data_IF_984890768421
#
_entry.id   IF_984890768421
#
_cell.length_a   1.000
_cell.length_b   1.000
_cell.length_c   1.000
_cell.angle_alpha   90.00
_cell.angle_beta   90.00
_cell.angle_gamma   90.00
#
_symmetry.space_group_name_H-M   'P 1'
#
loop_
_entity.id
_entity.type
_entity.pdbx_description
1 polymer ?
#
# COMPACT_ATOMS: atom_id res chain seq x y z
N UNK A 1 -10.38 15.75 11.03
CA UNK A 1 -10.08 16.08 9.69
C UNK A 1 -11.25 15.71 9.33
N UNK A 2 -11.84 15.53 7.79
CA UNK A 2 -12.87 15.54 6.94
C UNK A 2 -12.60 14.77 6.13
N UNK A 3 -13.05 13.40 6.44
CA UNK A 3 -12.72 12.05 5.41
C UNK A 3 -13.93 12.22 4.41
N UNK A 4 -13.55 12.47 3.37
CA UNK A 4 -14.43 12.22 1.99
C UNK A 4 -13.47 10.96 1.01
N UNK A 5 -13.53 9.93 1.04
CA UNK A 5 -13.33 8.80 0.40
C UNK A 5 -14.83 9.12 -0.96
N UNK A 6 -14.56 9.36 -1.98
CA UNK A 6 -15.60 9.40 -3.03
C UNK A 6 -15.32 8.58 -4.08
N UNK A 7 -16.02 7.10 -3.31
CA UNK A 7 -16.50 6.35 -4.00
C UNK A 7 -17.35 6.10 -5.58
N UNK A 8 -17.07 5.78 -6.72
CA UNK A 8 -17.41 5.75 -8.06
C UNK A 8 -18.63 4.71 -7.72
N UNK A 9 -20.21 5.08 -7.76
CA UNK A 9 -21.17 4.66 -7.82
C UNK A 9 -21.16 3.27 -8.86
N UNK A 10 -21.93 2.28 -8.63
CA UNK A 10 -21.78 1.19 -9.32
C UNK A 10 -23.09 1.35 -10.20
N UNK A 11 -22.84 0.29 -11.47
CA UNK A 11 -24.11 0.51 -12.56
C UNK A 11 -25.26 -1.31 -11.97
N UNK A 12 -26.33 -0.44 -12.26
CA UNK A 12 -27.03 -1.52 -12.83
C UNK A 12 -27.09 -1.87 -14.51
N UNK A 13 -27.33 -3.16 -14.29
CA UNK A 13 -28.01 -3.71 -15.77
C UNK A 13 -27.54 -3.88 -17.14
N UNK A 14 -27.22 -5.27 -17.42
CA UNK A 14 -28.51 -5.90 -18.30
C UNK A 14 -27.72 -7.41 -18.94
N UNK A 15 -28.83 -8.13 -18.80
CA UNK A 15 -28.58 -9.70 -18.78
C UNK A 15 -28.21 -10.05 -20.22
N UNK A 16 -27.26 -10.99 -20.50
CA UNK A 16 -27.90 -12.09 -21.58
C UNK A 16 -27.29 -13.37 -21.48
N UNK A 17 -28.30 -14.24 -21.56
CA UNK A 17 -27.89 -15.41 -21.11
C UNK A 17 -26.79 -16.53 -22.05
N UNK A 18 -26.01 -17.63 -21.69
CA UNK A 18 -25.90 -18.29 -21.91
C UNK A 18 -25.58 -19.85 -21.08
N UNK A 19 -26.54 -20.87 -21.34
CA UNK A 19 -26.22 -21.69 -20.54
C UNK A 19 -25.47 -22.94 -20.93
N UNK A 20 -25.13 -24.02 -20.34
CA UNK A 20 -24.38 -25.08 -20.01
C UNK A 20 -22.71 -25.14 -20.76
N UNK A 21 -22.32 -25.78 -19.98
CA UNK A 21 -21.59 -27.07 -19.27
C UNK A 21 -21.20 -27.44 -18.72
N UNK A 22 -21.70 -28.34 -17.43
CA UNK A 22 -20.72 -28.55 -16.23
C UNK A 22 -19.67 -29.83 -16.75
N UNK A 23 -18.13 -29.70 -16.05
CA UNK A 23 -17.10 -30.76 -15.95
C UNK A 23 -16.28 -30.85 -14.45
N UNK A 24 -17.32 -31.26 -14.00
CA UNK A 24 -16.59 -31.85 -12.44
C UNK A 24 -15.53 -32.42 -12.74
N UNK A 25 -14.04 -31.93 -12.07
CA UNK A 25 -12.87 -32.15 -11.74
C UNK A 25 -13.08 -32.15 -10.03
N UNK A 26 -12.95 -33.45 -9.42
CA UNK A 26 -12.35 -34.00 -8.40
C UNK A 26 -10.88 -34.02 -7.87
N UNK A 27 -10.50 -32.85 -7.25
CA UNK A 27 -9.27 -33.27 -6.40
C UNK A 27 -9.43 -34.14 -5.53
N UNK A 28 -8.04 -34.94 -5.95
CA UNK A 28 -8.26 -36.69 -4.60
C UNK A 28 -6.85 -35.80 -3.72
N UNK A 29 -7.38 -36.24 -2.34
CA UNK A 29 -6.68 -36.19 -0.95
C UNK A 29 -5.78 -37.26 -1.12
N UNK A 30 -4.88 -36.56 -0.91
CA UNK A 30 -3.56 -37.35 -0.78
C UNK A 30 -3.64 -37.65 0.87
N UNK A 31 -3.64 -39.18 1.16
CA UNK A 31 -3.36 -39.90 2.12
C UNK A 31 -1.81 -40.15 3.00
N UNK A 32 -2.08 -39.93 4.16
CA UNK A 32 -0.69 -40.49 4.95
C UNK A 32 0.05 -41.67 4.68
N UNK A 33 1.66 -41.33 3.98
CA UNK A 33 2.11 -42.60 4.65
C UNK A 33 3.39 -42.44 5.57
N UNK A 34 4.10 -42.96 6.65
CA UNK A 34 4.31 -42.64 7.43
C UNK A 34 5.63 -43.60 6.48
N UNK A 35 6.50 -43.03 6.58
CA UNK A 35 8.29 -43.99 6.46
C UNK A 35 9.18 -43.68 7.37
N UNK A 36 9.64 -44.22 8.34
CA UNK A 36 10.99 -43.63 9.17
C UNK A 36 11.87 -44.00 8.10
N UNK A 37 12.93 -43.19 8.05
CA UNK A 37 14.36 -43.47 7.89
C UNK A 37 15.26 -42.20 8.52
N UNK A 38 15.85 -42.89 9.84
CA UNK A 38 16.97 -41.72 10.40
C UNK A 38 18.11 -41.04 9.32
N UNK A 39 17.39 -39.84 8.68
CA UNK A 39 18.86 -39.08 8.15
C UNK A 39 19.77 -38.36 9.69
N UNK A 40 21.04 -38.40 9.71
CA UNK A 40 21.72 -37.34 10.38
C UNK A 40 21.86 -36.00 10.18
N UNK A 41 21.15 -35.17 11.41
CA UNK A 41 21.50 -33.82 11.69
C UNK A 41 23.04 -33.51 11.43
N UNK A 42 23.22 -32.96 10.38
CA UNK A 42 24.49 -32.09 10.42
C UNK A 42 24.05 -30.66 10.27
N UNK A 43 24.53 -29.73 11.72
CA UNK A 43 24.06 -28.83 12.06
C UNK A 43 24.73 -27.63 11.34
N UNK A 44 24.05 -27.38 10.03
CA UNK A 44 24.66 -26.47 9.58
C UNK A 44 23.76 -25.23 9.94
N UNK A 45 24.79 -24.09 10.63
CA UNK A 45 24.50 -22.77 11.19
C UNK A 45 23.42 -21.76 9.69
N UNK A 46 22.03 -22.09 9.45
CA UNK A 46 21.86 -21.06 9.12
C UNK A 46 22.37 -20.02 9.35
N UNK A 47 22.93 -19.47 8.39
CA UNK A 47 22.75 -17.81 8.09
C UNK A 47 22.36 -17.03 8.22
N UNK A 48 21.77 -16.65 9.16
CA UNK A 48 20.58 -15.48 9.55
C UNK A 48 20.69 -14.25 8.81
N UNK A 49 19.65 -14.03 7.48
CA UNK A 49 19.94 -12.82 6.41
C UNK A 49 19.14 -12.26 7.04
N UNK A 50 19.60 -11.00 7.39
CA UNK A 50 19.13 -9.19 7.58
C UNK A 50 17.49 -9.00 6.89
N UNK A 51 16.46 -8.85 7.71
CA UNK A 51 15.25 -8.81 7.34
C UNK A 51 14.31 -10.08 7.02
N UNK A 52 14.76 -11.11 6.96
CA UNK A 52 14.70 -12.25 6.38
C UNK A 52 13.65 -13.14 8.27
N UNK A 53 12.87 -12.63 8.59
CA UNK A 53 12.66 -13.09 10.04
C UNK A 53 11.06 -12.75 9.95
N UNK A 54 10.40 -14.02 10.37
CA UNK A 54 9.12 -14.50 10.58
C UNK A 54 8.22 -13.29 11.81
N UNK A 55 6.88 -13.27 11.49
CA UNK A 55 6.14 -12.59 12.38
C UNK A 55 5.18 -13.39 13.64
N UNK A 56 5.06 -13.51 14.60
CA UNK A 56 4.10 -14.38 15.22
C UNK A 56 2.74 -13.84 15.24
N UNK A 57 1.75 -14.58 14.81
CA UNK A 57 -0.15 -14.51 14.98
C UNK A 57 -0.22 -14.40 15.84
N UNK A 58 -0.81 -13.45 16.65
CA UNK A 58 -0.94 -13.03 17.45
C UNK A 58 -2.84 -13.37 17.85
N UNK A 59 -3.07 -14.18 17.06
CA UNK A 59 -4.62 -14.48 16.88
C UNK A 59 -5.32 -13.46 15.59
N UNK A 60 -5.57 -14.09 14.55
CA UNK A 60 -6.37 -13.46 13.57
C UNK A 60 -5.40 -12.33 13.01
N UNK A 61 -3.92 -11.83 13.28
CA UNK A 61 -3.24 -11.12 12.81
C UNK A 61 -1.98 -11.16 11.86
N UNK A 62 -2.79 -12.15 10.75
CA UNK A 62 -1.83 -12.22 9.34
C UNK A 62 -2.29 -10.78 8.51
N UNK A 63 -3.03 -10.73 8.48
CA UNK A 63 -3.20 -8.87 8.41
C UNK A 63 -2.32 -8.04 8.41
N UNK A 64 -2.10 -7.80 9.76
CA UNK A 64 -0.73 -6.64 10.20
C UNK A 64 0.75 -7.53 10.13
N UNK A 65 1.09 -8.94 10.11
CA UNK A 65 2.28 -9.29 9.74
C UNK A 65 2.31 -9.20 8.15
N UNK A 66 1.47 -9.22 7.32
CA UNK A 66 2.17 -9.14 6.00
C UNK A 66 2.16 -7.70 5.52
N UNK A 67 1.60 -6.29 6.37
CA UNK A 67 1.37 -5.36 6.35
C UNK A 67 2.83 -4.36 6.82
N UNK A 68 3.26 -5.52 7.63
CA UNK A 68 4.45 -5.30 8.66
C UNK A 68 6.20 -5.49 7.70
N UNK A 69 6.02 -6.64 7.45
CA UNK A 69 6.50 -7.60 6.52
C UNK A 69 7.19 -6.44 5.49
N UNK A 70 5.80 -6.25 4.39
CA UNK A 70 6.17 -5.07 3.14
C UNK A 70 6.72 -3.75 3.79
N UNK A 71 6.25 -3.17 4.77
CA UNK A 71 6.79 -1.98 5.19
C UNK A 71 8.44 -1.74 6.13
N UNK A 72 8.70 -2.83 6.43
CA UNK A 72 9.78 -3.95 6.67
C UNK A 72 11.10 -3.98 5.72
N UNK A 73 10.47 -3.96 4.55
CA UNK A 73 11.33 -4.28 3.64
C UNK A 73 11.85 -3.03 2.41
N UNK A 74 10.74 -1.88 2.63
CA UNK A 74 11.14 -0.34 2.13
C UNK A 74 12.63 -0.09 2.57
N UNK A 75 13.74 -0.14 1.73
CA UNK A 75 14.72 0.40 1.61
C UNK A 75 14.88 1.49 2.53
N UNK A 76 14.41 2.65 2.35
CA UNK A 76 14.72 4.22 2.69
C UNK A 76 13.81 4.63 4.08
N UNK A 77 12.79 3.74 4.26
CA UNK A 77 12.12 3.51 5.60
C UNK A 77 12.49 2.73 6.41
N UNK A 78 13.51 1.21 6.11
CA UNK A 78 14.70 0.86 7.34
C UNK A 78 15.56 1.31 7.64
N UNK A 79 16.10 2.24 6.83
CA UNK A 79 17.53 2.82 6.60
C UNK A 79 17.63 4.16 7.71
N UNK A 80 16.00 4.52 7.85
CA UNK A 80 15.66 6.02 8.56
C UNK A 80 15.35 5.61 10.09
N UNK A 81 14.69 4.66 10.44
CA UNK A 81 14.34 3.83 11.67
C UNK A 81 15.96 3.30 12.16
N UNK A 82 16.51 2.10 11.46
CA UNK A 82 18.16 2.28 11.34
C UNK A 82 19.25 2.90 11.88
N UNK A 83 19.19 3.71 11.41
CA UNK A 83 20.09 4.82 11.45
C UNK A 83 19.93 6.12 12.78
N UNK A 84 18.47 5.52 13.42
CA UNK A 84 18.18 6.20 15.04
C UNK A 84 17.53 7.95 14.90
N UNK A 85 17.45 8.45 12.96
CA UNK A 85 17.49 9.90 12.50
C UNK A 85 15.94 10.02 12.87
N UNK A 86 14.54 8.85 13.46
CA UNK A 86 13.18 9.09 14.12
C UNK A 86 13.33 9.31 15.58
N UNK A 87 14.60 8.87 15.86
CA UNK A 87 14.80 9.91 17.42
C UNK A 87 14.62 11.56 17.48
N UNK A 88 14.90 11.88 16.84
CA UNK A 88 14.98 13.10 16.61
C UNK A 88 13.78 13.83 16.19
N UNK A 89 12.79 13.19 15.47
CA UNK A 89 12.08 14.09 14.83
C UNK A 89 10.41 13.72 15.39
N UNK A 90 10.63 12.48 16.58
CA UNK A 90 9.71 12.06 17.67
C UNK A 90 9.10 12.99 18.00
N UNK A 91 7.32 13.16 17.81
CA UNK A 91 6.92 14.12 18.45
C UNK A 91 6.59 13.88 20.13
N UNK A 92 6.60 14.24 21.01
CA UNK A 92 6.50 13.88 22.98
C UNK A 92 5.20 12.92 22.63
N UNK A 93 3.88 13.54 22.26
CA UNK A 93 2.64 13.08 22.83
C UNK A 93 1.89 11.92 21.38
N UNK A 94 2.81 11.33 20.69
CA UNK A 94 2.22 10.38 19.61
C UNK A 94 3.54 9.64 18.91
N UNK A 95 4.41 9.33 20.18
CA UNK A 95 5.49 8.78 20.01
C UNK A 95 5.47 7.36 20.10
N UNK A 96 4.29 6.66 20.53
CA UNK A 96 4.34 5.46 21.06
C UNK A 96 4.34 4.32 20.52
N UNK A 97 3.59 4.31 18.88
CA UNK A 97 3.64 3.52 17.64
C UNK A 97 4.56 3.85 16.95
N UNK A 98 5.15 4.72 17.02
CA UNK A 98 6.70 4.53 16.00
C UNK A 98 7.65 4.77 16.57
N UNK A 99 7.57 4.51 18.02
CA UNK A 99 8.95 3.57 18.79
C UNK A 99 8.62 2.08 18.82
N UNK A 100 7.28 1.44 19.23
CA UNK A 100 7.47 0.36 19.06
C UNK A 100 7.51 0.08 17.08
N UNK A 101 7.23 0.30 16.53
CA UNK A 101 7.68 -0.06 15.27
C UNK A 101 9.06 -0.10 14.43
N UNK A 102 9.95 1.27 15.01
CA UNK A 102 11.02 0.73 15.38
C UNK A 102 11.71 0.25 15.94
N UNK A 103 11.23 -0.92 17.37
CA UNK A 103 12.31 -1.39 17.75
C UNK A 103 11.68 -3.23 17.30
N UNK A 104 10.28 -3.11 16.74
CA UNK A 104 10.22 -4.57 15.53
C UNK A 104 11.03 -4.47 14.39
N UNK A 105 11.31 -3.19 14.08
CA UNK A 105 12.16 -2.76 12.92
C UNK A 105 13.20 -3.47 12.95
N UNK A 106 13.68 -3.13 14.08
CA UNK A 106 15.34 -3.39 14.42
C UNK A 106 15.61 -4.66 14.67
N UNK A 107 14.92 -5.07 15.77
CA UNK A 107 14.49 -7.06 15.79
C UNK A 107 14.64 -7.63 14.29
N UNK A 108 13.45 -7.36 13.64
CA UNK A 108 13.77 -8.21 12.02
C UNK A 108 14.85 -7.79 11.55
N UNK A 109 15.72 -6.88 11.47
CA UNK A 109 16.86 -6.47 10.91
C UNK A 109 18.30 -6.47 11.42
N UNK A 110 18.05 -7.08 13.24
CA UNK A 110 19.37 -7.63 13.90
C UNK A 110 20.11 -8.83 12.91
N UNK A 111 18.83 -9.81 12.19
CA UNK A 111 18.99 -10.61 12.65
C UNK A 111 19.36 -12.72 13.51
N UNK A 112 19.27 -11.82 14.65
CA UNK A 112 19.41 -12.76 15.49
C UNK A 112 18.33 -13.75 15.95
N UNK A 113 16.87 -13.78 15.48
CA UNK A 113 16.07 -14.46 15.50
C UNK A 113 15.49 -15.15 13.92
N UNK A 114 14.76 -15.98 14.43
CA UNK A 114 13.66 -16.52 12.75
C UNK A 114 12.34 -16.04 13.05
N UNK A 115 12.04 -15.60 14.01
CA UNK A 115 10.83 -14.79 14.55
C UNK A 115 10.99 -14.07 15.25
N UNK A 116 9.99 -12.90 15.07
CA UNK A 116 9.91 -11.82 16.38
C UNK A 116 8.33 -11.41 16.46
N UNK A 117 8.03 -10.85 17.67
CA UNK A 117 6.65 -10.74 18.39
C UNK A 117 5.71 -9.55 17.93
N UNK A 118 4.98 -9.08 16.86
CA UNK A 118 4.87 -7.56 16.96
C UNK A 118 3.71 -7.50 18.46
N UNK A 119 3.80 -7.83 19.45
CA UNK A 119 3.14 -7.61 20.28
C UNK A 119 3.04 -6.32 20.82
N UNK A 120 3.97 -5.53 21.00
CA UNK A 120 4.30 -4.16 21.68
C UNK A 120 3.56 -3.29 20.23
N UNK A 121 4.02 -3.42 19.17
CA UNK A 121 3.39 -2.35 18.54
C UNK A 121 1.65 -2.96 18.08
N UNK A 122 1.27 -3.76 18.22
CA UNK A 122 -0.43 -4.39 18.33
C UNK A 122 -0.63 -3.91 19.38
N UNK A 123 0.40 -3.81 20.74
CA UNK A 123 -0.72 -2.81 21.56
C UNK A 123 -0.56 -1.22 21.61
N UNK A 124 0.46 -0.70 21.24
CA UNK A 124 0.62 0.71 20.76
C UNK A 124 -0.53 1.47 19.49
N UNK A 125 -0.78 0.49 18.60
CA UNK A 125 -1.74 0.78 17.68
C UNK A 125 -3.01 0.54 18.55
N UNK A 126 -3.19 -0.83 18.79
CA UNK A 126 -4.64 -0.60 19.53
C UNK A 126 -5.08 -0.19 20.42
N UNK A 127 -4.07 0.68 21.46
CA UNK A 127 -4.45 1.87 22.21
C UNK A 127 -5.41 2.86 21.38
N UNK A 128 -4.50 3.38 20.30
CA UNK A 128 -5.04 4.66 19.57
C UNK A 128 -6.66 3.98 18.34
N UNK A 129 -6.71 2.82 18.19
CA UNK A 129 -7.33 1.87 17.34
C UNK A 129 -7.72 0.80 17.75
N UNK A 130 -8.72 0.55 19.21
CA UNK A 130 -9.26 -0.89 19.68
C UNK A 130 -9.56 -1.68 19.03
N UNK A 131 -10.45 -1.18 17.46
CA UNK A 131 -10.65 -2.53 16.86
C UNK A 131 -9.24 -3.56 16.45
N UNK A 132 -8.08 -3.26 16.44
CA UNK A 132 -7.05 -3.98 16.13
C UNK A 132 -6.51 -4.39 17.56
N UNK A 133 -7.12 -4.35 18.46
CA UNK A 133 -7.13 -5.69 19.40
C UNK A 133 -7.92 -6.61 19.73
N UNK A 134 -9.08 -6.37 19.40
CA UNK A 134 -9.87 -7.58 18.74
C UNK A 134 -9.10 -8.72 18.23
N UNK A 135 -9.60 -9.97 18.42
CA UNK A 135 -9.37 -11.00 17.75
C UNK A 135 -9.68 -11.38 16.19
N UNK A 136 -10.27 -10.58 15.72
CA UNK A 136 -10.99 -10.28 13.89
C UNK A 136 -10.09 -10.44 13.23
N UNK A 137 -10.58 -10.80 12.41
CA UNK A 137 -9.85 -10.60 11.01
C UNK A 137 -10.09 -8.61 10.67
N UNK A 138 -9.01 -8.37 9.64
CA UNK A 138 -9.68 -6.54 9.60
C UNK A 138 -8.91 -6.67 7.99
N UNK A 139 -9.57 -5.68 7.47
CA UNK A 139 -9.08 -5.19 5.96
C UNK A 139 -7.58 -4.71 6.13
N UNK A 140 -6.30 -5.66 5.21
CA UNK A 140 -4.87 -4.91 5.51
C UNK A 140 -4.38 -3.43 5.14
N UNK A 141 -5.48 -2.98 3.67
CA UNK A 141 -5.47 -1.92 3.42
C UNK A 141 -5.80 -0.77 4.63
N UNK A 142 -6.93 -0.84 4.97
CA UNK A 142 -7.35 0.16 5.89
C UNK A 142 -6.22 -0.04 7.07
N UNK A 143 -5.89 -1.04 7.87
CA UNK A 143 -4.91 -1.20 8.64
C UNK A 143 -3.44 -0.09 8.26
N UNK A 144 -3.16 -0.60 6.66
CA UNK A 144 -1.81 0.30 6.57
C UNK A 144 -2.06 1.18 6.29
N UNK A 145 -3.08 2.09 6.56
CA UNK A 145 -3.56 3.78 6.03
C UNK A 145 -3.34 3.94 7.80
N UNK A 146 -4.17 3.18 8.54
CA UNK A 146 -3.83 3.69 9.69
C UNK A 146 -2.18 4.20 10.09
N UNK A 147 -1.35 3.00 9.96
CA UNK A 147 -0.28 2.55 10.36
C UNK A 147 0.75 3.92 9.88
N UNK A 148 0.43 4.27 8.94
CA UNK A 148 1.01 4.91 7.39
C UNK A 148 0.77 6.47 8.19
N UNK A 149 -0.93 6.40 8.62
CA UNK A 149 -0.89 7.50 9.65
C UNK A 149 -0.35 8.46 11.18
N UNK A 150 -0.08 6.81 11.70
CA UNK A 150 0.13 7.13 12.94
C UNK A 150 1.65 7.91 12.89
N UNK A 151 2.71 6.76 11.92
CA UNK A 151 3.81 7.12 11.41
C UNK A 151 3.83 8.98 11.42
N UNK A 152 2.91 9.18 10.35
CA UNK A 152 3.25 10.56 9.79
C UNK A 152 3.01 10.96 11.12
N UNK A 153 2.03 11.06 11.62
CA UNK A 153 1.76 12.03 12.99
C UNK A 153 2.40 12.13 13.94
N UNK A 154 3.06 11.34 14.11
CA UNK A 154 4.45 10.47 15.16
C UNK A 154 5.32 11.62 14.74
N UNK A 155 6.21 11.72 13.39
CA UNK A 155 7.50 11.68 12.65
C UNK A 155 7.08 13.09 11.81
N UNK A 156 6.28 13.92 12.06
CA UNK A 156 6.06 15.16 11.07
C UNK A 156 7.18 16.71 11.92
N UNK A 157 7.41 17.05 11.28
CA UNK A 157 8.04 18.46 11.28
C UNK A 157 7.02 20.02 10.98
N UNK A 158 7.29 20.48 11.60
CA UNK A 158 7.08 21.91 10.98
C UNK A 158 8.10 22.63 10.91
N UNK A 159 7.91 22.72 9.56
CA UNK A 159 8.67 23.99 9.12
C UNK A 159 8.32 25.33 9.86
N UNK A 160 8.78 26.03 10.50
CA UNK A 160 8.77 27.39 11.05
C UNK A 160 9.85 27.68 9.62
N UNK A 161 8.94 28.55 8.80
CA UNK A 161 9.47 29.46 7.84
C UNK A 161 10.51 30.77 8.31
N UNK A 162 11.52 31.22 8.78
CA UNK A 162 12.09 32.11 9.22
C UNK A 162 11.76 33.04 8.22
N UNK A 163 11.36 33.95 8.81
CA UNK A 163 11.10 35.09 7.87
C UNK A 163 12.40 36.32 7.82
N UNK A 164 13.06 36.06 7.18
CA UNK A 164 14.19 37.18 7.53
C UNK A 164 13.12 38.34 6.26
N UNK A 165 13.29 39.52 7.12
CA UNK A 165 12.95 40.65 7.40
C UNK A 165 13.84 41.45 6.77
N UNK A 166 13.77 41.69 5.30
CA UNK A 166 14.48 42.32 4.15
C UNK A 166 13.33 43.25 4.14
N UNK A 167 13.89 44.59 4.44
CA UNK A 167 12.94 45.49 4.57
C UNK A 167 12.28 45.86 3.00
N UNK A 168 11.35 46.59 3.10
CA UNK A 168 10.35 47.00 2.11
C UNK A 168 9.61 46.45 1.10
N UNK A 169 8.25 46.70 1.32
CA UNK A 169 7.32 47.15 0.27
C UNK A 169 6.69 45.73 -0.01
N UNK A 170 4.72 46.32 0.90
CA UNK A 170 3.82 45.66 -0.37
C UNK A 170 3.27 44.37 0.55
N UNK A 171 2.10 44.74 1.43
CA UNK A 171 1.13 43.58 1.76
C UNK A 171 0.28 42.81 1.17
N UNK A 172 1.30 41.47 0.99
CA UNK A 172 0.08 40.44 0.42
C UNK A 172 0.26 39.36 1.32
N UNK A 173 -0.53 38.95 2.09
CA UNK A 173 -0.51 37.94 2.55
C UNK A 173 -1.24 36.78 1.88
N UNK A 174 0.23 35.71 1.72
CA UNK A 174 -0.55 34.78 1.01
C UNK A 174 -0.10 33.83 2.02
N UNK A 175 -1.23 33.65 2.65
CA UNK A 175 -1.12 32.19 3.73
C UNK A 175 -0.58 31.02 3.20
N UNK A 176 0.61 30.76 3.56
CA UNK A 176 1.22 29.68 3.15
C UNK A 176 1.36 28.84 3.99
N UNK A 177 0.47 27.74 3.80
CA UNK A 177 -0.25 26.46 4.70
C UNK A 177 1.26 25.97 4.88
N UNK A 178 1.86 25.70 6.02
CA UNK A 178 3.04 25.37 6.82
C UNK A 178 2.52 23.37 6.02
N UNK A 179 3.01 23.31 5.26
CA UNK A 179 2.85 21.83 4.78
C UNK A 179 3.42 20.96 5.63
N UNK A 180 3.23 20.12 6.64
CA UNK A 180 3.81 19.05 7.59
C UNK A 180 4.33 18.02 6.79
N UNK A 181 5.33 17.94 6.93
CA UNK A 181 6.54 16.53 6.64
C UNK A 181 6.96 15.75 7.26
N UNK A 182 6.89 14.47 6.71
CA UNK A 182 7.67 13.22 7.62
C UNK A 182 8.37 12.55 6.42
N UNK A 183 9.10 11.85 7.11
CA UNK A 183 9.10 10.07 6.35
C UNK A 183 8.19 10.09 5.19
N UNK A 184 6.97 9.64 5.99
CA UNK A 184 5.94 9.25 5.39
C UNK A 184 5.69 9.67 4.02
N UNK A 185 5.23 11.24 4.24
CA UNK A 185 5.00 12.41 3.09
C UNK A 185 5.83 12.30 1.93
N UNK A 186 7.37 12.05 2.53
CA UNK A 186 8.38 11.87 1.32
C UNK A 186 8.15 10.63 0.58
N UNK A 187 8.34 9.75 1.46
CA UNK A 187 7.79 8.27 0.29
C UNK A 187 7.15 7.63 -0.44
N UNK A 188 5.83 7.83 0.55
CA UNK A 188 4.60 7.17 0.19
C UNK A 188 3.21 8.27 -0.63
N UNK A 189 3.83 9.59 -0.15
CA UNK A 189 2.67 10.82 -0.94
C UNK A 189 2.70 11.18 -2.04
N UNK A 190 1.45 10.88 -2.95
CA UNK A 190 1.84 11.33 -3.95
C UNK A 190 0.46 12.53 -3.95
N UNK A 191 0.39 13.10 -5.09
CA UNK A 191 -0.43 14.07 -5.35
C UNK A 191 -1.53 13.37 -6.81
N UNK A 192 -2.73 13.54 -6.59
CA UNK A 192 -3.60 13.90 -8.42
C UNK A 192 -4.27 15.04 -8.62
N UNK A 193 -4.33 15.26 -9.62
CA UNK A 193 -5.20 16.30 -10.34
C UNK A 193 -6.32 16.17 -10.92
N UNK A 194 -7.54 16.38 -10.65
CA UNK A 194 -8.85 16.74 -10.93
C UNK A 194 -9.11 17.51 -12.27
N UNK A 195 -9.25 17.47 -13.38
CA UNK A 195 -10.16 17.89 -14.35
C UNK A 195 -11.34 17.89 -14.14
N UNK A 196 -12.41 18.48 -13.78
CA UNK A 196 -14.34 18.56 -13.80
C UNK A 196 -14.92 19.26 -14.89
N UNK A 197 -15.03 19.10 -15.80
CA UNK A 197 -15.82 19.74 -16.74
C UNK A 197 -17.56 19.53 -16.72
N UNK A 198 -17.97 20.75 -16.18
CA UNK A 198 -19.10 20.55 -16.41
C UNK A 198 -19.83 20.41 -17.90
N UNK A 199 -20.68 19.57 -18.14
CA UNK A 199 -21.48 19.31 -19.36
C UNK A 199 -22.41 19.89 -19.73
N UNK A 200 -22.70 20.77 -18.91
CA UNK A 200 -23.99 22.43 -19.46
C UNK A 200 -23.36 23.48 -19.87
N UNK A 201 -22.20 23.52 -19.08
CA UNK A 201 -21.38 24.84 -19.44
C UNK A 201 -20.45 24.93 -19.90
N UNK A 202 -19.61 24.17 -19.90
CA UNK A 202 -17.95 23.80 -20.43
C UNK A 202 -17.22 24.23 -19.52
N UNK A 203 -17.54 25.19 -18.25
CA UNK A 203 -16.58 25.49 -16.93
C UNK A 203 -15.51 24.24 -16.47
N UNK A 204 -14.42 24.58 -16.33
CA UNK A 204 -13.46 23.78 -15.99
C UNK A 204 -12.79 23.99 -14.54
N UNK A 205 -13.26 23.03 -13.75
CA UNK A 205 -12.82 23.17 -12.18
C UNK A 205 -11.26 22.17 -11.96
N UNK A 206 -10.34 22.64 -11.25
CA UNK A 206 -9.12 21.82 -11.00
C UNK A 206 -9.15 21.92 -9.18
N UNK A 207 -9.21 20.09 -9.20
CA UNK A 207 -9.03 19.74 -7.82
C UNK A 207 -7.85 19.11 -7.71
N UNK A 208 -6.78 19.39 -6.65
CA UNK A 208 -5.61 18.16 -6.11
C UNK A 208 -6.15 17.39 -5.06
N UNK A 209 -5.62 16.42 -4.94
CA UNK A 209 -6.09 15.19 -3.86
C UNK A 209 -4.60 14.93 -3.55
N UNK A 210 -4.23 14.82 -2.18
CA UNK A 210 -3.88 13.83 -1.82
C UNK A 210 -3.77 12.10 -1.55
N UNK A 211 -2.98 11.55 -1.94
CA UNK A 211 -3.01 10.21 -1.94
C UNK A 211 -1.57 9.49 -1.49
N UNK A 212 -1.26 8.36 -0.38
CA UNK A 212 -0.59 7.22 -0.01
C UNK A 212 -0.80 6.26 -0.75
N UNK A 213 -2.10 5.67 -0.82
CA UNK A 213 -2.37 4.34 -1.66
C UNK A 213 -3.39 4.70 -3.05
N UNK A 214 -3.33 4.03 -3.82
CA UNK A 214 -4.02 4.35 -5.00
C UNK A 214 -4.78 2.92 -5.07
N UNK A 215 -6.40 2.78 -5.09
CA UNK A 215 -6.93 1.97 -5.34
C UNK A 215 -7.74 1.40 -6.75
N UNK A 216 -7.41 1.19 -7.08
CA UNK A 216 -7.50 0.81 -8.34
C UNK A 216 -8.90 -0.22 -9.01
N UNK A 217 -9.90 0.22 -10.05
CA UNK A 217 -10.82 -0.98 -10.19
C UNK A 217 -9.73 -1.93 -11.05
N UNK A 218 -10.93 -2.95 -11.35
CA UNK A 218 -10.26 -4.14 -11.88
C UNK A 218 -11.53 -4.57 -12.98
N UNK A 219 -10.87 -4.46 -14.15
CA UNK A 219 -12.17 -3.85 -15.59
C UNK A 219 -12.53 -5.25 -15.87
N UNK A 220 -11.93 -6.63 -15.56
CA UNK A 220 -12.21 -7.86 -15.70
C UNK A 220 -12.64 -8.95 -14.57
N UNK A 221 -13.81 -9.81 -15.20
CA UNK A 221 -13.39 -10.95 -14.44
C UNK A 221 -12.60 -11.80 -13.95
N UNK A 222 -12.01 -12.49 -15.07
CA UNK A 222 -11.28 -13.28 -15.32
C UNK A 222 -9.96 -13.26 -15.38
N UNK A 223 -9.03 -12.07 -16.45
CA UNK A 223 -7.86 -11.19 -16.54
C UNK A 223 -7.75 -10.43 -16.98
N UNK A 224 -6.44 -9.50 -16.01
CA UNK A 224 -6.53 -8.08 -16.81
C UNK A 224 -4.56 -7.78 -16.33
N UNK A 225 -4.14 -7.03 -17.15
CA UNK A 225 -2.98 -6.31 -16.78
C UNK A 225 -3.40 -5.22 -15.46
N UNK A 226 -2.25 -4.88 -14.74
CA UNK A 226 -1.82 -3.75 -13.96
C UNK A 226 -2.13 -2.33 -14.46
N UNK A 227 -1.82 -2.67 -15.93
CA UNK A 227 -1.64 -1.57 -16.74
C UNK A 227 -3.19 -1.34 -17.33
N UNK A 228 -3.98 -1.94 -17.38
CA UNK A 228 -5.83 -2.05 -18.02
C UNK A 228 -6.30 -1.49 -16.53
N UNK A 229 -5.57 -1.97 -14.76
CA UNK A 229 -6.09 -1.30 -13.86
C UNK A 229 -5.83 0.24 -14.20
N UNK A 230 -4.89 0.45 -14.18
CA UNK A 230 -4.27 2.21 -14.27
C UNK A 230 -4.99 2.86 -15.27
N UNK A 231 -5.12 2.19 -16.85
CA UNK A 231 -5.98 3.00 -17.46
C UNK A 231 -7.07 3.25 -17.10
N UNK A 232 -8.17 2.22 -16.56
CA UNK A 232 -9.42 2.35 -16.20
C UNK A 232 -9.73 3.34 -15.22
N UNK A 233 -8.46 3.58 -14.27
CA UNK A 233 -8.53 4.50 -13.04
C UNK A 233 -8.32 6.01 -13.74
N UNK A 234 -7.69 6.20 -14.59
CA UNK A 234 -7.23 7.39 -15.28
C UNK A 234 -8.03 7.82 -16.06
N UNK A 235 -8.68 7.19 -16.85
CA UNK A 235 -9.68 7.05 -17.60
C UNK A 235 -10.68 8.22 -17.68
N UNK A 236 -11.20 9.03 -18.69
CA UNK A 236 -12.25 10.07 -18.24
C UNK A 236 -13.35 9.74 -17.85
N UNK A 237 -13.94 9.86 -17.02
CA UNK A 237 -15.34 9.08 -15.98
C UNK A 237 -16.57 10.48 -16.03
N UNK A 238 -17.58 10.40 -16.69
CA UNK A 238 -19.07 10.61 -16.86
C UNK A 238 -19.34 11.24 -14.92
N UNK A 239 -19.62 11.65 -14.74
CA UNK A 239 -20.46 12.01 -13.41
C UNK A 239 -22.15 12.15 -13.84
N UNK A 240 -23.00 11.38 -14.01
CA UNK A 240 -24.48 11.36 -14.11
C UNK A 240 -25.47 11.00 -12.71
N UNK A 241 -26.47 11.23 -12.79
CA UNK A 241 -27.51 11.12 -12.15
C UNK A 241 -27.71 11.64 -10.91
N UNK A 242 -27.09 10.56 -9.78
CA UNK A 242 -27.16 10.60 -8.16
C UNK A 242 -25.70 10.97 -8.10
N UNK A 243 -24.75 11.19 -9.03
CA UNK A 243 -23.14 11.33 -9.11
C UNK A 243 -22.92 12.93 -9.46
N UNK A 244 -24.50 13.76 -9.68
CA UNK A 244 -23.71 14.92 -10.27
C UNK A 244 -23.57 16.30 -9.14
N UNK A 245 -22.77 16.77 -9.57
CA UNK A 245 -21.72 17.76 -9.23
C UNK A 245 -22.70 19.22 -8.93
N UNK A 246 -22.45 20.05 -7.99
CA UNK A 246 -22.88 21.42 -8.16
C UNK A 246 -22.12 22.22 -8.70
N UNK A 247 -22.62 22.48 -10.36
CA UNK A 247 -21.77 23.41 -10.56
C UNK A 247 -22.18 25.06 -10.17
N UNK A 248 -21.14 26.03 -9.92
CA UNK A 248 -21.05 27.11 -9.52
C UNK A 248 -21.48 28.45 -10.58
N UNK A 249 -21.49 27.81 -11.44
CA UNK A 249 -21.15 28.94 -13.12
C UNK A 249 -23.45 28.52 -13.37
N UNK A 250 -23.86 27.37 -13.06
CA UNK A 250 -24.80 27.40 -13.57
C UNK A 250 -25.76 27.18 -12.42
N UNK A 251 -24.97 27.35 -11.12
CA UNK A 251 -26.06 27.09 -9.78
C UNK A 251 -26.85 26.09 -9.54
N UNK A 252 -26.37 25.11 -10.03
CA UNK A 252 -27.45 23.87 -10.07
C UNK A 252 -26.43 22.64 -10.18
N UNK A 253 -27.11 21.28 -9.93
CA UNK A 253 -26.25 20.04 -10.24
C UNK A 253 -26.52 20.07 -11.77
N UNK A 254 -25.41 19.48 -12.11
CA UNK A 254 -24.80 19.16 -13.63
C UNK A 254 -23.96 17.95 -13.84
N UNK A 255 -23.86 17.35 -14.59
CA UNK A 255 -23.31 16.22 -15.69
C UNK A 255 -21.85 17.02 -15.71
N UNK A 256 -21.00 15.99 -15.44
CA UNK A 256 -19.55 17.04 -15.02
C UNK A 256 -18.86 15.63 -16.35
N UNK A 257 -17.84 15.58 -16.55
CA UNK A 257 -16.87 14.80 -17.05
C UNK A 257 -15.46 15.01 -16.17
N UNK A 258 -15.30 14.13 -15.83
CA UNK A 258 -13.97 14.30 -14.83
C UNK A 258 -12.70 13.11 -15.31
N UNK A 259 -11.77 13.96 -14.95
CA UNK A 259 -10.12 13.24 -15.53
C UNK A 259 -9.73 13.31 -14.68
N UNK A 260 -8.66 12.17 -13.95
CA UNK A 260 -7.39 12.32 -12.99
C UNK A 260 -6.18 12.32 -13.79
N UNK A 261 -5.38 12.68 -13.31
CA UNK A 261 -3.98 12.94 -13.47
C UNK A 261 -3.02 12.48 -12.52
N UNK A 262 -1.66 12.24 -12.00
CA UNK A 262 -0.29 12.67 -11.25
C UNK A 262 0.19 13.78 -11.74
N UNK A 263 -0.25 14.50 -10.13
CA UNK A 263 0.64 15.86 -10.54
C UNK A 263 1.97 15.41 -9.78
N UNK A 264 1.79 14.71 -8.56
CA UNK A 264 3.16 14.00 -8.20
C UNK A 264 3.25 13.01 -7.85
N UNK A 265 4.53 12.22 -8.48
CA UNK A 265 4.33 10.47 -8.10
C UNK A 265 5.19 10.44 -6.90
N UNK A 266 4.68 9.52 -6.11
CA UNK A 266 5.39 8.97 -4.60
C UNK A 266 6.51 8.13 -4.92
N UNK A 267 7.72 8.47 -3.80
CA UNK A 267 9.12 7.25 -4.59
C UNK A 267 8.59 5.95 -4.12
N UNK A 268 7.35 5.42 -3.43
CA UNK A 268 6.84 4.25 -3.21
C UNK A 268 5.80 4.06 -3.33
N UNK A 269 4.67 3.84 -4.80
CA UNK A 269 3.57 3.89 -4.97
C UNK A 269 3.59 2.48 -4.24
N UNK A 270 1.60 2.67 -3.36
CA UNK A 270 0.78 1.39 -3.21
C UNK A 270 0.23 1.23 -4.31
N UNK A 271 -0.33 -0.07 -4.60
CA UNK A 271 -1.27 -0.03 -5.65
C UNK A 271 -2.41 -1.37 -4.80
N UNK A 272 -3.22 -0.81 -4.04
CA UNK A 272 -4.72 -1.68 -3.90
C UNK A 272 -5.99 -1.97 -4.86
N UNK A 273 -5.60 -3.06 -5.03
CA UNK A 273 -6.24 -4.13 -6.04
C UNK A 273 -7.66 -4.47 -5.11
N UNK A 274 -9.09 -3.19 -5.91
CA UNK A 274 -10.35 -3.59 -5.02
C UNK A 274 -11.17 -4.30 -5.67
N UNK A 275 -10.30 -5.26 -4.64
CA UNK A 275 -11.00 -7.09 -5.15
C UNK A 275 -12.34 -7.09 -4.19
N UNK A 276 -12.81 -6.53 -3.13
CA UNK A 276 -13.99 -6.97 -3.03
C UNK A 276 -15.15 -5.57 -3.16
N UNK A 277 -16.30 -6.55 -3.75
CA UNK A 277 -17.41 -5.69 -4.02
C UNK A 277 -18.41 -6.29 -2.95
N UNK A 278 -19.15 -5.14 -2.36
CA UNK A 278 -20.41 -5.40 -1.83
C UNK A 278 -21.65 -4.78 -2.45
N UNK A 279 -22.82 -5.75 -3.03
CA UNK A 279 -23.71 -5.45 -3.66
C UNK A 279 -24.88 -6.00 -2.44
N UNK A 280 -25.36 -4.36 -1.81
CA UNK A 280 -26.32 -4.61 -0.85
C UNK A 280 -25.68 -5.85 0.57
N UNK A 281 -26.21 -7.25 0.25
CA UNK A 281 -26.01 -8.37 1.08
C UNK A 281 -25.34 -9.20 1.12
N UNK A 282 -24.83 -9.32 -0.30
CA UNK A 282 -24.05 -9.94 -1.16
C UNK A 282 -22.58 -9.26 -1.07
N UNK A 283 -21.49 -10.02 -0.11
CA UNK A 283 -20.23 -9.87 -0.48
C UNK A 283 -19.47 -10.76 -1.60
N UNK A 284 -19.10 -9.56 -2.36
CA UNK A 284 -17.80 -10.65 -3.12
C UNK A 284 -16.14 -10.78 -3.58
N UNK A 285 -15.74 -11.60 -3.44
CA UNK A 285 -14.57 -11.27 -4.11
C UNK A 285 -13.71 -11.46 -5.34
N UNK A 286 -13.58 -10.76 -6.08
CA UNK A 286 -12.89 -10.95 -7.65
C UNK A 286 -11.45 -11.50 -7.26
N UNK A 287 -11.71 -12.66 -7.81
CA UNK A 287 -10.09 -13.61 -8.15
C UNK A 287 -9.64 -13.58 -9.56
N UNK A 288 -9.96 -12.35 -10.04
CA UNK A 288 -9.04 -12.12 -11.34
C UNK A 288 -7.79 -12.40 -11.49
N UNK A 289 -7.31 -12.62 -12.29
CA UNK A 289 -5.53 -13.05 -12.54
C UNK A 289 -4.60 -11.54 -13.06
N UNK A 290 -4.39 -10.78 -12.15
CA UNK A 290 -3.70 -9.60 -12.84
C UNK A 290 -2.21 -9.43 -12.84
N UNK A 291 -1.34 -9.45 -14.03
CA UNK A 291 -0.71 -9.49 -14.25
C UNK A 291 0.26 -8.28 -14.15
N UNK A 292 1.18 -8.07 -12.98
CA UNK A 292 2.18 -6.68 -12.75
C UNK A 292 3.58 -7.12 -12.79
N UNK A 293 4.12 -5.89 -13.69
CA UNK A 293 5.60 -6.04 -13.81
C UNK A 293 6.77 -5.76 -12.86
N UNK A 294 7.29 -7.03 -12.64
CA UNK A 294 8.24 -7.01 -11.09
C UNK A 294 9.32 -6.03 -11.52
N UNK A 295 9.38 -5.46 -12.44
CA UNK A 295 10.43 -4.07 -12.72
C UNK A 295 9.91 -3.00 -13.78
N UNK A 296 10.68 -2.04 -14.00
CA UNK A 296 10.43 -1.01 -15.30
C UNK A 296 8.93 -0.72 -14.98
N UNK A 297 8.20 -0.70 -14.14
CA UNK A 297 6.50 -0.24 -14.46
C UNK A 297 7.00 1.17 -14.50
N UNK A 298 5.92 1.58 -15.84
CA UNK A 298 6.01 3.12 -16.20
C UNK A 298 4.77 4.03 -16.15
N UNK A 299 4.50 4.67 -15.02
CA UNK A 299 4.01 5.74 -14.93
C UNK A 299 3.63 7.04 -15.46
N UNK A 300 4.17 7.28 -16.28
CA UNK A 300 4.49 8.36 -17.16
C UNK A 300 3.30 8.73 -18.13
N UNK A 301 2.67 7.68 -18.41
CA UNK A 301 1.51 8.40 -19.60
C UNK A 301 0.58 8.78 -18.33
N UNK A 302 0.40 8.81 -17.08
CA UNK A 302 -0.93 8.98 -16.40
C UNK A 302 0.14 10.71 -15.43
N UNK A 303 0.90 10.84 -15.69
CA UNK A 303 1.86 12.06 -15.02
C UNK A 303 1.67 13.62 -15.34
N UNK A 304 1.07 14.61 -15.25
CA UNK A 304 0.45 15.52 -15.86
C UNK A 304 1.52 16.80 -14.22
N UNK A 305 2.41 17.97 -15.30
CA UNK A 305 2.68 17.96 -16.38
C UNK A 305 4.09 17.10 -16.94
N UNK A 306 4.24 16.92 -18.18
CA UNK A 306 5.09 16.27 -18.27
C UNK A 306 6.81 16.34 -18.73
N UNK A 307 6.88 17.76 -17.75
CA UNK A 307 8.25 18.42 -18.10
C UNK A 307 9.42 17.88 -17.08
N UNK A 308 9.25 16.71 -16.75
CA UNK A 308 10.41 15.55 -15.86
C UNK A 308 10.69 13.93 -16.76
N UNK A 309 11.75 13.81 -16.34
CA UNK A 309 12.09 12.67 -16.39
C UNK A 309 11.45 11.72 -15.47
N UNK A 310 10.29 10.72 -15.68
CA UNK A 310 9.93 10.07 -15.03
C UNK A 310 10.44 8.74 -14.41
N UNK A 311 10.47 8.46 -12.82
CA UNK A 311 11.04 7.34 -12.14
C UNK A 311 10.30 6.05 -12.94
N UNK A 312 11.05 4.99 -13.53
CA UNK A 312 10.35 3.79 -13.47
C UNK A 312 10.46 3.29 -11.86
N UNK A 313 9.40 2.59 -12.02
CA UNK A 313 9.16 1.52 -10.51
C UNK A 313 9.46 0.07 -10.92
N UNK A 314 10.03 -0.22 -9.73
CA UNK A 314 10.31 -1.67 -9.55
C UNK A 314 9.37 -2.52 -8.43
N UNK A 315 9.22 -3.42 -8.35
CA UNK A 315 8.01 -4.26 -7.26
C UNK A 315 9.02 -4.66 -5.91
N UNK A 316 8.63 -4.00 -4.93
CA UNK A 316 9.09 -4.41 -3.63
C UNK A 316 8.60 -5.20 -2.84
N UNK A 317 7.39 -5.33 -2.94
CA UNK A 317 6.42 -5.93 -1.84
C UNK A 317 5.01 -6.57 -2.73
N UNK A 318 4.24 -7.36 -1.80
CA UNK A 318 3.20 -7.90 -2.58
C UNK A 318 2.29 -8.37 -1.22
N UNK A 319 1.25 -8.02 -0.98
CA UNK A 319 0.68 -8.69 0.27
C UNK A 319 -0.48 -9.50 -0.54
N UNK A 320 -0.29 -10.92 -0.18
CA UNK A 320 -1.51 -11.86 -0.64
C UNK A 320 -2.36 -11.96 -0.27
N UNK A 321 -3.45 -11.89 -0.21
CA UNK A 321 -5.39 -12.59 0.55
C UNK A 321 -5.88 -13.53 0.00
N UNK A 322 -5.84 -14.50 0.58
CA UNK A 322 -6.72 -15.91 0.67
C UNK A 322 -7.87 -16.41 0.90
N UNK A 323 -8.88 -16.39 0.58
CA UNK A 323 -10.35 -16.52 1.51
C UNK A 323 -11.14 -15.49 0.90
N UNK A 324 -12.31 -14.88 2.03
CA UNK A 324 -13.18 -13.80 1.39
C UNK A 324 -13.24 -12.91 2.30
N UNK A 325 -14.12 -11.97 2.41
CA UNK A 325 -14.11 -11.04 3.35
C UNK A 325 -14.15 -11.33 5.00
N UNK A 326 -15.52 -11.81 4.87
CA UNK A 326 -15.71 -12.79 6.34
C UNK A 326 -14.60 -13.79 6.94
N UNK A 327 -13.43 -14.09 6.18
CA UNK A 327 -12.15 -15.38 6.48
C UNK A 327 -11.69 -15.58 5.56
N UNK A 328 -10.29 -15.53 5.97
CA UNK A 328 -9.45 -15.52 4.62
C UNK A 328 -7.71 -15.39 5.30
N UNK A 329 -6.85 -15.15 4.81
CA UNK A 329 -5.26 -15.21 5.60
C UNK A 329 -4.52 -14.10 4.49
N UNK A 330 -3.59 -13.42 5.59
CA UNK A 330 -2.54 -12.63 4.61
C UNK A 330 -1.30 -13.83 4.67
N UNK A 331 -0.62 -12.69 3.57
CA UNK A 331 0.72 -13.42 3.48
C UNK A 331 1.50 -12.09 2.44
N UNK A 332 2.89 -12.42 2.97
CA UNK A 332 3.50 -11.22 2.42
C UNK A 332 4.71 -11.88 1.19
N UNK A 333 4.83 -11.19 -0.01
CA UNK A 333 6.45 -11.73 -0.74
C UNK A 333 6.97 -9.90 -0.59
N UNK A 334 8.67 -10.21 -0.16
CA UNK A 334 9.28 -9.31 -0.52
C UNK A 334 10.59 -9.23 -0.73
N UNK A 335 11.16 -8.64 -1.60
CA UNK A 335 12.45 -8.48 -2.00
C UNK A 335 13.13 -8.14 -0.76
N UNK A 336 14.11 -9.21 -0.50
CA UNK A 336 14.85 -9.04 0.19
C UNK A 336 15.91 -8.30 -0.66
N UNK A 337 16.58 -6.98 0.27
CA UNK A 337 17.13 -6.25 -0.36
C UNK A 337 18.53 -6.37 -0.68
N UNK A 338 19.12 -6.84 0.31
CA UNK A 338 20.43 -6.85 0.60
C UNK A 338 21.05 -8.14 0.18
N UNK A 339 20.28 -8.85 -0.62
CA UNK A 339 20.66 -10.29 -1.21
C UNK A 339 20.05 -10.22 -2.70
N UNK A 340 19.14 -9.26 -3.10
CA UNK A 340 18.18 -9.50 -4.39
C UNK A 340 17.25 -10.27 -4.55
N UNK A 341 17.05 -11.35 -3.33
CA UNK A 341 16.45 -12.73 -3.46
C UNK A 341 14.69 -12.11 -2.71
N UNK A 342 13.65 -12.47 -3.24
CA UNK A 342 12.34 -12.88 -2.99
C UNK A 342 11.91 -13.66 -1.96
N UNK A 343 11.53 -13.74 -0.74
CA UNK A 343 10.91 -13.98 0.48
C UNK A 343 9.01 -14.26 0.34
N UNK A 344 8.98 -15.39 0.50
CA UNK A 344 7.60 -15.27 1.01
C UNK A 344 7.34 -15.47 2.79
N UNK A 345 6.61 -14.92 3.36
CA UNK A 345 6.32 -14.64 4.83
C UNK A 345 4.58 -14.41 5.08
N UNK A 346 4.71 -16.08 5.73
CA UNK A 346 3.40 -16.34 5.95
C UNK A 346 3.71 -16.79 7.98
N UNK A 347 3.12 -15.92 8.45
CA UNK A 347 3.76 -15.24 9.83
C UNK A 347 4.77 -15.60 10.09
N UNK A 348 5.13 -16.80 10.93
CA UNK A 348 6.65 -17.33 11.67
C UNK A 348 7.26 -18.10 10.57
N UNK A 349 6.23 -18.19 9.19
CA UNK A 349 7.31 -19.01 8.72
C UNK A 349 7.78 -18.29 7.24
N UNK A 350 9.00 -18.70 6.90
CA UNK A 350 10.05 -17.40 6.10
C UNK A 350 10.36 -19.06 4.31
N UNK A 351 10.11 -18.28 3.66
CA UNK A 351 10.59 -19.36 2.58
C UNK A 351 11.14 -18.21 1.34
N UNK A 352 12.38 -18.57 0.61
CA UNK A 352 13.03 -18.26 -0.43
C UNK A 352 12.29 -18.45 -1.54
N UNK A 353 11.63 -17.98 -2.69
CA UNK A 353 11.01 -17.91 -3.57
C UNK A 353 11.53 -17.47 -4.67
N UNK A 354 11.62 -18.01 -6.20
CA UNK A 354 11.70 -17.54 -7.08
C UNK A 354 10.92 -16.31 -7.44
N UNK A 355 11.46 -15.62 -8.95
CA UNK A 355 10.57 -14.10 -9.29
C UNK A 355 9.27 -15.25 -10.02
N UNK A 356 9.34 -16.37 -10.96
CA UNK A 356 8.26 -16.35 -11.52
C UNK A 356 7.51 -16.64 -10.76
N UNK A 357 7.64 -17.21 -9.20
CA UNK A 357 6.56 -17.24 -7.96
C UNK A 357 5.64 -15.75 -7.47
N UNK A 358 6.28 -15.30 -7.99
CA UNK A 358 5.97 -14.05 -7.64
C UNK A 358 4.69 -12.97 -7.80
N UNK A 359 4.23 -13.86 -9.36
CA UNK A 359 3.09 -13.55 -9.81
C UNK A 359 1.85 -14.25 -8.99
N UNK A 360 0.82 -13.89 -8.70
CA UNK A 360 -0.12 -14.41 -8.03
C UNK A 360 -1.63 -13.97 -8.02
N UNK A 361 -2.80 -14.79 -8.47
CA UNK A 361 -4.03 -13.86 -8.20
C UNK A 361 -4.86 -13.36 -7.22
N UNK A 362 -3.52 -13.80 -6.23
CA UNK A 362 -4.27 -13.66 -4.57
C UNK A 362 -3.24 -12.49 -4.22
N UNK A 363 -2.59 -11.64 -5.09
CA UNK A 363 -2.13 -10.13 -5.16
C UNK A 363 -3.30 -9.39 -4.27
N UNK A 364 -3.15 -8.29 -3.31
CA UNK A 364 -4.02 -7.84 -3.00
C UNK A 364 -3.43 -5.73 -2.86
N UNK A 365 -1.99 -5.97 -2.30
CA UNK A 365 -1.47 -4.58 -2.58
C UNK A 365 -0.10 -5.30 -2.95
N UNK A 366 0.35 -4.16 -3.83
CA UNK A 366 1.42 -4.08 -4.33
C UNK A 366 2.38 -2.81 -4.16
N UNK A 367 3.23 -2.93 -3.80
CA UNK A 367 4.68 -1.59 -2.89
C UNK A 367 5.28 -1.80 -3.99
N UNK A 368 5.71 -0.59 -4.94
CA UNK A 368 6.30 -0.75 -6.09
C UNK A 368 7.24 0.71 -5.46
N UNK A 369 8.32 0.43 -5.37
CA UNK A 369 9.24 1.68 -5.54
C UNK A 369 10.33 2.04 -6.33
N UNK A 370 10.64 3.28 -6.74
CA UNK A 370 11.92 4.30 -7.56
C UNK A 370 12.88 4.53 -7.01
N UNK A 371 12.71 4.65 -5.79
CA UNK A 371 14.15 4.19 -5.20
C UNK A 371 15.23 3.20 -5.72
N UNK A 372 16.32 3.24 -6.11
CA UNK A 372 17.07 1.98 -6.20
C UNK A 372 17.37 1.34 -5.25
N UNK A 373 17.50 0.39 -5.40
CA UNK A 373 18.08 -0.41 -3.80
C UNK A 373 19.54 -0.03 -3.61
N UNK A 374 19.54 0.38 -2.59
CA UNK A 374 21.33 0.94 -2.34
C UNK A 374 21.44 0.45 -1.03
N UNK A 375 22.53 -0.69 -0.84
CA UNK A 375 23.31 -1.41 0.27
C UNK A 375 23.25 -0.40 1.06
N UNK A 376 22.89 -0.76 2.33
CA UNK A 376 23.71 0.59 3.65
C UNK A 376 25.19 0.78 3.52
N UNK A 377 26.04 1.12 2.87
CA UNK A 377 27.26 1.49 3.34
C UNK A 377 27.81 1.13 4.80
N UNK A 378 27.83 0.52 5.26
CA UNK A 378 28.46 0.27 7.51
C UNK A 378 29.15 1.63 6.97
N UNK A 379 28.63 2.69 7.89
CA UNK A 379 29.28 3.74 8.45
C UNK A 379 30.49 3.57 9.55
N UNK A 380 31.69 3.09 8.62
CA UNK A 380 33.37 2.95 9.45
C UNK A 380 32.79 3.92 10.84
N UNK A 381 32.90 3.52 12.00
CA UNK A 381 32.73 4.28 13.07
C UNK A 381 34.52 4.46 13.47
N UNK A 382 33.93 6.06 12.47
CA UNK A 382 35.81 6.96 13.15
C UNK A 382 35.74 6.97 14.69
#
# INVERSE_FOLDING_TARGET
MQHWSIHPGGEEGSTQQCYQESRSHRFTECTDYSDTSSVKESSMAQQHSQGVTGLRNLGNTCYMNAILQCLCSITPLVEYFLSGKYITALQKDSGEAATAFAYLMTDMWLGDSDCVSPEVFRAAIGKIYPAFLKRTQQDAQEFLIYVLNELHEALKKYRRKKTQENGLSTKCYRKVASSESSIITRLFEGQLNYDIVCLKCENCTYKNEVFTVLSLPIPSECECSLQECLGCFFQQDTLTWNNQIHCAFCESKQDAAVRASIAKAPKTVIFHLKRFDCQGRVKRKLRTDIHYPLNNLDLSPYIYPLFRKHPKYSLCGVVNHFGDLDGGHYTAFCKNTVNQTWYSFDDTRVCEIPDSAVQTAAAYLLFYSCQPFSIPTPKCKC
#
